data_IF_335595634150
#
_entry.id   IF_335595634150
#
_cell.length_a   1.000
_cell.length_b   1.000
_cell.length_c   1.000
_cell.angle_alpha   90.00
_cell.angle_beta   90.00
_cell.angle_gamma   90.00
#
_symmetry.space_group_name_H-M   'P 1'
#
loop_
_entity.id
_entity.type
_entity.pdbx_description
1 polymer ?
#
# COMPACT_ATOMS: atom_id res chain seq x y z
N UNK A 1 20.89 -21.40 17.29
CA UNK A 1 20.68 -20.48 17.94
C UNK A 1 19.63 -19.43 17.13
N UNK A 2 18.90 -19.38 16.52
CA UNK A 2 18.69 -18.52 15.27
C UNK A 2 18.46 -16.98 15.95
N UNK A 3 18.99 -15.87 15.78
CA UNK A 3 18.74 -14.45 15.77
C UNK A 3 17.71 -14.38 15.20
N UNK A 4 16.51 -14.48 15.78
CA UNK A 4 14.94 -13.86 15.65
C UNK A 4 15.19 -12.20 15.70
N UNK A 5 16.17 -11.53 14.65
CA UNK A 5 16.25 -10.15 13.74
C UNK A 5 14.56 -10.29 14.39
N UNK A 6 14.13 -9.08 15.31
CA UNK A 6 12.56 -8.54 15.79
C UNK A 6 12.19 -7.84 15.07
N UNK A 7 11.77 -8.13 13.90
CA UNK A 7 11.35 -7.36 12.88
C UNK A 7 10.21 -6.29 13.38
N UNK A 8 10.04 -5.00 14.04
CA UNK A 8 9.43 -4.40 14.41
C UNK A 8 8.88 -3.20 13.32
N UNK A 9 8.07 -3.78 12.82
CA UNK A 9 6.86 -2.82 11.80
C UNK A 9 6.37 -1.81 13.17
N UNK A 10 7.16 -0.65 12.47
CA UNK A 10 6.93 0.50 13.28
C UNK A 10 5.86 1.40 12.21
N UNK A 11 4.73 1.43 12.54
CA UNK A 11 3.64 1.78 11.39
C UNK A 11 3.77 3.52 11.75
N UNK A 12 4.77 3.98 10.79
CA UNK A 12 4.45 5.12 11.04
C UNK A 12 3.66 5.61 10.55
N UNK A 13 2.21 6.47 11.18
CA UNK A 13 1.01 7.03 10.86
C UNK A 13 1.42 8.03 10.05
N UNK A 14 2.17 8.74 8.62
CA UNK A 14 2.13 9.92 8.96
C UNK A 14 0.84 10.25 7.80
N UNK A 15 -0.43 10.50 8.58
CA UNK A 15 -1.45 11.30 7.81
C UNK A 15 -1.28 12.43 7.54
N UNK A 16 -0.88 13.03 6.26
CA UNK A 16 -1.13 14.11 6.04
C UNK A 16 -2.50 14.22 5.17
N UNK A 17 -3.72 14.82 5.85
CA UNK A 17 -5.18 15.52 6.32
C UNK A 17 -5.56 14.77 5.22
N UNK A 18 -6.36 13.59 5.64
CA UNK A 18 -7.71 12.54 5.23
C UNK A 18 -8.89 14.30 6.31
N UNK A 19 -9.03 14.81 5.68
CA UNK A 19 -10.76 15.74 5.77
C UNK A 19 -11.59 14.89 5.21
N UNK A 20 -12.23 14.53 6.46
CA UNK A 20 -13.66 13.29 6.30
C UNK A 20 -14.67 14.05 5.32
N UNK A 21 -14.39 14.02 4.14
CA UNK A 21 -15.40 14.24 3.26
C UNK A 21 -15.05 14.44 1.68
N UNK A 22 -13.41 14.23 1.39
CA UNK A 22 -12.93 14.49 0.23
C UNK A 22 -13.32 13.76 -0.86
N UNK A 23 -13.87 13.81 -2.20
CA UNK A 23 -14.22 13.28 -3.22
C UNK A 23 -12.98 12.48 -3.43
N UNK A 24 -13.11 10.76 -3.71
CA UNK A 24 -11.85 9.60 -4.32
C UNK A 24 -10.83 11.07 -5.50
N UNK A 25 -11.41 11.74 -5.97
CA UNK A 25 -10.48 12.48 -7.03
C UNK A 25 -9.95 13.50 -6.77
N UNK A 26 -10.14 13.98 -5.40
CA UNK A 26 -9.79 15.33 -4.30
C UNK A 26 -8.56 14.76 -3.65
N UNK A 27 -9.13 13.49 -3.06
CA UNK A 27 -8.38 12.73 -1.98
C UNK A 27 -7.39 12.32 -2.59
N UNK A 28 -5.50 12.79 -2.08
CA UNK A 28 -3.89 11.75 -1.90
C UNK A 28 -3.52 11.73 -2.24
N UNK A 29 -2.63 11.28 -1.94
CA UNK A 29 -1.02 11.49 -2.10
C UNK A 29 -0.48 10.10 -2.06
N UNK A 30 -0.81 9.93 -0.44
CA UNK A 30 0.12 9.02 0.39
C UNK A 30 0.01 7.88 -0.05
N UNK A 31 1.16 7.19 0.28
CA UNK A 31 1.76 5.78 0.18
C UNK A 31 2.00 5.04 1.61
N UNK A 32 0.95 4.11 1.42
CA UNK A 32 2.00 3.37 2.78
C UNK A 32 3.23 2.84 2.26
N UNK A 33 3.99 2.34 3.49
CA UNK A 33 5.66 1.68 3.47
C UNK A 33 5.88 0.99 5.10
N UNK A 34 6.47 -0.38 4.67
CA UNK A 34 7.48 -0.94 5.56
C UNK A 34 8.87 -0.31 5.69
N UNK A 35 9.06 -0.24 7.11
CA UNK A 35 10.15 0.24 7.45
C UNK A 35 11.42 -1.09 8.44
N UNK A 36 12.51 -0.60 8.12
CA UNK A 36 13.33 -1.70 8.90
C UNK A 36 13.82 -0.56 10.07
N UNK A 37 13.69 -0.98 11.15
CA UNK A 37 14.18 -0.09 12.31
C UNK A 37 14.90 -0.58 12.89
N UNK A 38 16.36 -0.06 13.14
CA UNK A 38 17.27 -0.14 14.69
C UNK A 38 16.48 0.23 15.70
N UNK A 39 16.29 -0.76 16.59
CA UNK A 39 15.37 -0.33 17.87
C UNK A 39 16.12 0.26 18.92
N UNK A 40 17.27 -0.04 18.89
CA UNK A 40 18.29 0.53 19.93
C UNK A 40 18.70 2.08 19.63
N UNK A 41 18.33 2.81 18.51
CA UNK A 41 18.64 4.27 18.08
C UNK A 41 18.10 4.76 17.48
N UNK A 42 16.90 3.87 17.14
CA UNK A 42 15.94 4.39 16.33
C UNK A 42 15.99 4.94 15.18
N UNK A 43 16.93 4.39 14.11
CA UNK A 43 17.25 4.82 12.74
C UNK A 43 16.26 3.77 11.84
N UNK A 44 15.88 4.35 10.56
CA UNK A 44 15.60 3.74 9.43
C UNK A 44 16.52 3.16 8.81
N UNK A 45 16.82 1.54 8.64
CA UNK A 45 17.78 0.77 7.83
C UNK A 45 17.33 0.66 6.38
N UNK A 46 16.06 0.95 6.13
CA UNK A 46 15.55 0.20 5.02
C UNK A 46 14.11 0.34 4.75
N UNK A 47 13.69 1.58 3.76
CA UNK A 47 12.34 1.78 3.87
C UNK A 47 11.62 1.28 2.41
N UNK A 48 10.58 0.57 2.24
CA UNK A 48 9.88 0.30 0.77
C UNK A 48 8.42 0.71 0.95
N UNK A 49 8.46 1.44 -0.35
CA UNK A 49 6.94 2.05 -0.64
C UNK A 49 6.07 0.74 -1.10
N UNK A 50 4.78 0.61 -0.71
CA UNK A 50 4.21 -0.41 -1.32
C UNK A 50 3.31 -0.21 -2.56
N UNK A 51 3.64 1.09 -2.94
CA UNK A 51 2.72 2.03 -4.46
C UNK A 51 3.76 2.32 -4.85
N UNK A 52 3.99 2.54 -6.56
CA UNK A 52 4.48 2.79 -6.81
C UNK A 52 4.51 4.63 -6.57
N UNK A 53 5.76 5.68 -7.09
CA UNK A 53 5.78 6.63 -6.86
C UNK A 53 4.95 7.60 -8.25
N UNK A 54 4.24 7.99 -6.80
CA UNK A 54 2.98 9.01 -7.87
C UNK A 54 3.66 10.77 -8.08
N UNK A 55 5.10 10.63 -7.83
CA UNK A 55 5.16 12.34 -6.92
C UNK A 55 4.39 13.31 -7.17
N UNK A 56 3.24 13.07 -5.77
CA UNK A 56 2.72 13.87 -5.07
C UNK A 56 1.86 14.29 -5.83
N UNK A 57 1.22 13.53 -7.44
CA UNK A 57 0.37 13.59 -8.22
C UNK A 57 -1.22 12.84 -7.22
N UNK A 58 -2.04 13.36 -7.88
CA UNK A 58 -3.60 13.35 -7.28
C UNK A 58 -4.40 12.07 -8.56
N UNK A 59 -4.93 10.99 -8.32
CA UNK A 59 -5.06 9.90 -9.58
C UNK A 59 -4.63 9.19 -9.74
N UNK A 60 -3.55 9.25 -8.93
CA UNK A 60 -2.91 8.08 -9.51
C UNK A 60 -3.05 6.46 -8.27
N UNK A 61 -2.22 5.57 -8.08
CA UNK A 61 -2.15 5.02 -7.23
C UNK A 61 -1.92 5.61 -5.39
N UNK A 62 -2.72 5.61 -4.58
CA UNK A 62 -2.50 6.10 -3.29
C UNK A 62 -2.84 4.97 -2.28
N UNK A 63 -2.74 5.26 -1.41
CA UNK A 63 -3.49 3.91 -0.20
C UNK A 63 -2.01 2.97 0.20
N UNK A 64 -2.21 1.73 0.55
CA UNK A 64 -1.80 1.02 0.77
C UNK A 64 -1.67 0.43 2.01
N UNK A 65 -1.86 1.62 3.03
CA UNK A 65 -1.35 1.74 4.04
C UNK A 65 -1.37 -0.04 4.51
N UNK A 66 -0.16 0.03 5.46
CA UNK A 66 -0.18 -1.46 6.15
C UNK A 66 -0.78 -1.76 7.73
N UNK A 67 -1.76 -2.56 7.72
CA UNK A 67 -2.24 -2.47 9.19
C UNK A 67 -2.35 -3.72 9.89
N UNK A 68 -3.37 -3.33 11.17
CA UNK A 68 -3.32 -4.67 12.03
C UNK A 68 -1.70 -4.57 12.80
N UNK A 69 -1.71 -5.69 13.87
CA UNK A 69 -0.99 -6.19 14.54
C UNK A 69 0.22 -7.48 14.01
N UNK A 70 -0.30 -7.92 12.76
CA UNK A 70 -0.30 -8.73 11.92
C UNK A 70 -0.07 -9.02 10.80
N UNK A 71 0.51 -7.72 9.71
CA UNK A 71 0.26 -7.91 8.37
C UNK A 71 0.30 -9.15 7.66
N UNK A 72 -0.45 -9.45 6.54
CA UNK A 72 0.15 -10.59 5.72
C UNK A 72 1.33 -10.90 4.84
N UNK A 73 2.09 -11.51 5.19
CA UNK A 73 3.53 -11.41 4.61
C UNK A 73 3.51 -12.69 3.55
N UNK A 74 3.47 -12.59 2.19
CA UNK A 74 4.31 -13.41 1.46
C UNK A 74 5.70 -13.55 1.11
N UNK A 75 6.66 -14.59 1.90
CA UNK A 75 7.92 -14.59 1.53
C UNK A 75 8.47 -15.00 0.22
N UNK A 76 7.84 -15.48 -0.12
CA UNK A 76 8.32 -16.13 -1.89
C UNK A 76 8.00 -15.83 -2.80
N UNK A 77 6.64 -14.93 -2.73
CA UNK A 77 6.86 -13.51 -3.99
C UNK A 77 7.20 -12.09 -3.00
N UNK A 78 7.43 -12.00 -2.41
CA UNK A 78 7.90 -10.75 -1.70
C UNK A 78 6.90 -9.48 -1.47
N UNK A 79 5.65 -9.97 -1.09
CA UNK A 79 4.55 -9.44 -1.10
C UNK A 79 3.89 -8.99 0.27
N UNK A 80 3.23 -7.47 0.79
CA UNK A 80 3.12 -7.14 1.87
C UNK A 80 1.74 -6.80 1.21
N UNK A 81 0.06 -7.32 2.38
CA UNK A 81 -1.03 -6.42 2.24
C UNK A 81 -1.36 -4.88 2.38
N UNK A 82 -1.75 -4.59 1.55
CA UNK A 82 -2.39 -3.74 1.77
C UNK A 82 -3.44 -2.90 0.90
N UNK A 83 -4.48 -1.80 1.64
CA UNK A 83 -5.87 -1.47 0.93
C UNK A 83 -5.40 -0.26 0.04
N UNK A 84 -6.14 -0.33 -0.95
CA UNK A 84 -5.84 0.41 -2.02
C UNK A 84 -6.89 2.01 -2.00
N UNK A 85 -6.69 3.06 -1.76
CA UNK A 85 -7.68 3.71 -1.52
C UNK A 85 -7.50 4.79 -2.85
N UNK A 86 -7.07 4.94 -3.86
CA UNK A 86 -7.17 5.45 -5.54
C UNK A 86 -6.09 4.37 -6.35
N UNK A 87 -6.75 4.32 -7.71
CA UNK A 87 -5.96 3.97 -9.25
C UNK A 87 -6.21 4.79 -9.89
N UNK A 88 -5.30 4.78 -10.67
CA UNK A 88 -5.27 5.70 -12.29
C UNK A 88 -6.76 5.29 -13.06
N UNK A 89 -6.95 6.41 -13.21
CA UNK A 89 -8.44 6.57 -14.17
C UNK A 89 -8.75 5.58 -15.38
N UNK A 90 -7.38 5.07 -16.27
CA UNK A 90 -7.13 4.27 -16.72
C UNK A 90 -7.44 2.67 -16.45
N UNK A 91 -7.11 2.46 -15.01
CA UNK A 91 -7.24 1.22 -14.42
C UNK A 91 -8.73 0.89 -14.22
N UNK A 92 -9.36 2.23 -13.82
CA UNK A 92 -10.34 2.19 -13.08
C UNK A 92 -11.53 1.65 -14.36
N UNK A 93 -11.40 2.41 -15.17
CA UNK A 93 -11.86 2.14 -16.90
C UNK A 93 -11.80 0.48 -17.08
N UNK A 94 -10.33 0.35 -17.38
CA UNK A 94 -9.76 -1.60 -17.53
C UNK A 94 -11.07 -2.29 -16.47
N UNK A 95 -11.06 -2.21 -15.12
CA UNK A 95 -12.04 -2.44 -14.16
C UNK A 95 -13.05 -2.71 -14.15
N UNK A 96 -13.65 -2.04 -14.60
CA UNK A 96 -15.09 -1.60 -14.99
C UNK A 96 -15.27 -2.04 -16.33
N UNK A 97 -14.88 -2.63 -17.32
CA UNK A 97 -14.95 -3.17 -18.68
C UNK A 97 -15.08 -4.33 -18.35
N UNK A 98 -13.54 -5.11 -17.34
CA UNK A 98 -13.60 -6.63 -17.08
C UNK A 98 -14.81 -6.76 -16.75
N UNK A 99 -15.36 -6.08 -15.53
CA UNK A 99 -16.50 -6.53 -14.07
C UNK A 99 -17.52 -6.51 -14.97
N UNK A 100 -17.69 -5.55 -16.23
CA UNK A 100 -19.18 -5.96 -16.99
C UNK A 100 -19.22 -6.78 -18.37
N UNK A 101 -17.91 -7.66 -18.33
CA UNK A 101 -17.75 -8.83 -19.03
C UNK A 101 -18.01 -10.03 -18.15
N UNK A 102 -19.01 -10.65 -17.95
CA UNK A 102 -19.35 -12.17 -17.56
C UNK A 102 -19.17 -13.26 -17.66
N UNK A 103 -18.23 -13.60 -18.99
CA UNK A 103 -17.71 -14.73 -19.67
C UNK A 103 -16.86 -14.60 -18.76
N UNK A 104 -15.67 -15.58 -18.36
CA UNK A 104 -15.05 -16.45 -18.03
C UNK A 104 -13.91 -16.27 -19.27
N UNK A 105 -12.95 -15.03 -19.44
CA UNK A 105 -12.18 -15.11 -20.48
C UNK A 105 -10.81 -16.23 -20.36
N UNK A 106 -10.44 -17.05 -18.81
CA UNK A 106 -9.76 -18.00 -19.26
C UNK A 106 -10.58 -19.08 -18.55
N UNK A 107 -10.21 -20.29 -19.21
CA UNK A 107 -10.38 -21.82 -18.93
C UNK A 107 -9.94 -21.71 -17.32
N UNK A 108 -10.04 -22.73 -16.36
CA UNK A 108 -9.91 -23.11 -15.10
C UNK A 108 -8.53 -23.81 -15.69
#
# INVERSE_FOLDING_TARGET
>A
MSNLEHFRMEFSHIQRNFTEGSSIEECCTFRGSVAKLNARIGVIVWQTFMLPDNNGSRGEYTGAAVWGSSPSIDINHNQVTGNLFSAPQRILQCQEEENNQTVPTHPD
#
